data_IF_932100723946
#
_entry.id   IF_932100723946
#
_cell.length_a   1.000
_cell.length_b   1.000
_cell.length_c   1.000
_cell.angle_alpha   90.00
_cell.angle_beta   90.00
_cell.angle_gamma   90.00
#
_symmetry.space_group_name_H-M   'P 1'
#
loop_
_entity.id
_entity.type
_entity.pdbx_description
1 polymer ?
#
# COMPACT_ATOMS: atom_id res chain seq x y z
N UNK A 1 5.53 15.80 -10.08
CA UNK A 1 4.67 17.09 -8.86
C UNK A 1 4.38 18.51 -9.04
N UNK A 2 3.78 18.93 -8.67
CA UNK A 2 3.33 20.10 -9.00
C UNK A 2 4.19 21.37 -7.48
N UNK A 3 4.29 20.42 -6.13
CA UNK A 3 5.08 21.12 -5.37
C UNK A 3 5.35 20.36 -4.32
N UNK A 4 6.13 19.70 -3.81
CA UNK A 4 6.58 18.79 -2.18
C UNK A 4 5.43 18.75 -1.59
N UNK A 5 4.53 19.97 -1.02
CA UNK A 5 3.30 20.49 -0.52
C UNK A 5 2.26 19.24 -1.01
N UNK A 6 2.09 19.20 -2.15
CA UNK A 6 0.62 18.50 -2.77
C UNK A 6 0.98 17.16 -2.93
N UNK A 7 2.66 16.75 -2.80
CA UNK A 7 3.28 15.60 -2.71
C UNK A 7 2.82 15.11 -1.10
N UNK A 8 3.31 15.46 -0.39
CA UNK A 8 3.11 14.79 0.98
C UNK A 8 1.91 14.69 1.26
N UNK A 9 0.44 15.59 1.42
CA UNK A 9 -0.21 16.20 1.28
C UNK A 9 -0.87 15.06 1.08
N UNK A 10 -0.83 14.34 -0.44
CA UNK A 10 -1.48 13.32 -1.16
C UNK A 10 -1.25 12.41 -0.53
N UNK A 11 0.08 11.40 -0.17
CA UNK A 11 0.56 10.73 0.49
C UNK A 11 0.21 10.50 2.17
N UNK A 12 0.11 11.71 2.76
CA UNK A 12 -0.72 12.10 4.04
C UNK A 12 -1.95 11.10 3.57
N UNK A 13 -2.60 11.45 3.25
CA UNK A 13 -4.37 11.57 2.56
C UNK A 13 -4.33 9.75 2.31
N UNK A 14 -3.17 9.22 1.83
CA UNK A 14 -3.46 8.15 1.33
C UNK A 14 -2.90 7.14 2.06
N UNK A 15 -2.05 7.21 3.21
CA UNK A 15 -2.12 6.45 4.40
C UNK A 15 -3.17 6.53 5.18
N UNK A 16 -3.47 7.86 5.53
CA UNK A 16 -5.39 7.65 6.33
C UNK A 16 -6.29 6.88 5.32
N UNK A 17 -6.56 6.78 4.17
CA UNK A 17 -7.36 5.74 3.30
C UNK A 17 -6.63 4.49 4.11
N UNK A 18 -5.69 4.47 3.75
CA UNK A 18 -5.15 2.54 4.24
C UNK A 18 -5.33 2.03 5.36
N UNK A 19 -5.31 3.24 6.54
CA UNK A 19 -5.60 2.91 7.86
C UNK A 19 -7.16 3.01 8.15
N UNK A 20 -7.88 3.54 7.10
CA UNK A 20 -9.51 3.29 7.43
C UNK A 20 -9.87 1.70 6.49
N UNK A 21 -9.05 1.19 5.51
CA UNK A 21 -9.08 0.06 4.94
C UNK A 21 -8.92 -1.02 5.78
N UNK A 22 -7.83 -0.39 6.61
CA UNK A 22 -7.48 -1.94 7.59
C UNK A 22 -8.31 -1.81 8.94
N UNK A 23 -8.39 -0.53 9.40
CA UNK A 23 -8.96 -0.92 10.96
C UNK A 23 -10.90 -0.82 10.34
N UNK A 24 -11.77 -0.46 9.45
CA UNK A 24 -13.17 -0.65 9.94
C UNK A 24 -13.52 -1.89 8.57
N UNK A 25 -12.67 -2.31 7.85
CA UNK A 25 -12.52 -3.34 6.29
C UNK A 25 -11.54 -4.29 6.30
N UNK A 26 -10.82 -4.08 7.36
CA UNK A 26 -9.44 -5.68 7.40
C UNK A 26 -9.19 -5.87 6.06
N UNK A 27 -9.00 -4.44 4.87
CA UNK A 27 -8.24 -4.70 4.10
C UNK A 27 -7.09 -3.82 3.75
N UNK A 28 -6.45 -4.93 3.23
CA UNK A 28 -4.52 -4.93 3.02
C UNK A 28 -4.68 -4.81 1.66
N UNK A 29 -3.23 -3.61 1.00
CA UNK A 29 -3.45 -3.31 -0.52
C UNK A 29 -2.55 -4.18 -1.13
N UNK A 30 -1.36 -4.86 -0.39
CA UNK A 30 -0.16 -5.32 -0.88
C UNK A 30 0.36 -5.05 -2.11
N UNK A 31 0.20 -3.87 -2.74
CA UNK A 31 0.57 -2.89 -3.85
C UNK A 31 1.00 -1.59 -3.82
N UNK A 32 1.12 -1.00 -3.08
CA UNK A 32 1.33 0.35 -3.23
C UNK A 32 2.60 0.84 -3.41
N UNK A 33 2.83 1.67 -4.91
CA UNK A 33 3.72 1.91 -5.45
C UNK A 33 3.34 3.48 -6.08
N UNK A 34 4.41 4.32 -6.79
CA UNK A 34 3.94 5.21 -6.92
C UNK A 34 3.05 5.68 -7.99
N UNK A 35 2.45 4.38 -9.04
CA UNK A 35 1.89 4.34 -10.12
C UNK A 35 0.06 4.35 -9.49
N UNK A 36 0.46 3.66 -8.58
CA UNK A 36 -1.03 3.23 -7.76
C UNK A 36 -1.86 4.03 -6.11
N UNK A 37 -0.91 4.97 -5.91
CA UNK A 37 -1.37 6.30 -5.87
C UNK A 37 -1.98 7.53 -6.57
N UNK A 38 -2.82 7.40 -7.24
CA UNK A 38 -3.80 9.10 -7.84
C UNK A 38 -3.96 9.90 -7.06
N UNK A 39 -3.29 10.87 -7.55
CA UNK A 39 -3.40 12.46 -6.42
C UNK A 39 -4.67 13.14 -7.29
N UNK A 40 -4.86 13.98 -6.35
CA UNK A 40 -6.75 14.73 -6.50
C UNK A 40 -6.36 16.13 -7.43
N UNK A 41 -6.72 15.61 -8.72
CA UNK A 41 -6.41 16.99 -9.42
C UNK A 41 -7.13 17.94 -9.27
N UNK A 42 -8.35 18.02 -8.54
CA UNK A 42 -9.45 19.42 -7.74
C UNK A 42 -9.11 19.99 -6.62
N UNK A 43 -7.76 19.01 -5.86
CA UNK A 43 -7.16 19.89 -4.62
C UNK A 43 -6.51 18.94 -4.18
N UNK A 44 -6.08 18.74 -2.82
CA UNK A 44 -4.85 18.05 -2.08
C UNK A 44 -5.74 17.47 -1.70
N UNK A 45 -4.73 16.38 -1.79
CA UNK A 45 -4.98 14.66 -1.44
C UNK A 45 -4.46 13.34 -2.42
N UNK A 46 -4.54 12.20 -2.13
CA UNK A 46 -4.13 11.29 -3.04
C UNK A 46 -5.10 10.12 -1.65
N UNK A 47 -5.05 8.71 -3.52
CA UNK A 47 -5.87 7.65 -2.71
C UNK A 47 -5.30 6.86 -3.80
N UNK A 48 -5.62 5.30 -2.93
CA UNK A 48 -4.71 4.36 -3.09
C UNK A 48 -5.74 4.06 -4.20
N UNK A 49 -5.31 3.17 -4.91
CA UNK A 49 -5.73 2.70 -6.47
C UNK A 49 -5.57 1.22 -6.62
N UNK A 50 -6.27 0.43 -7.61
CA UNK A 50 -5.79 -1.14 -8.01
C UNK A 50 -5.23 -1.54 -7.25
N UNK A 51 -6.57 -2.37 -6.60
CA UNK A 51 -6.95 -3.56 -5.76
C UNK A 51 -6.81 -4.89 -5.57
N UNK A 52 -6.28 -5.08 -6.98
CA UNK A 52 -6.13 -6.43 -7.92
C UNK A 52 -5.57 -7.91 -6.97
N UNK A 53 -4.71 -6.83 -6.36
CA UNK A 53 -3.48 -7.92 -5.30
C UNK A 53 -4.30 -7.89 -3.33
N UNK A 54 -4.85 -7.17 -3.26
CA UNK A 54 -5.50 -6.66 -2.16
C UNK A 54 -6.32 -8.03 -1.52
N UNK A 55 -6.56 -7.79 -0.04
CA UNK A 55 -6.83 -8.97 0.85
C UNK A 55 -7.36 -8.68 1.55
N UNK A 56 -8.22 -9.54 2.31
CA UNK A 56 -8.52 -9.39 3.83
C UNK A 56 -7.78 -9.68 4.70
N UNK A 57 -7.43 -9.51 5.65
CA UNK A 57 -6.58 -9.59 6.53
C UNK A 57 -7.17 -10.59 7.42
N UNK A 58 -8.16 -10.85 7.83
CA UNK A 58 -8.73 -11.86 8.54
C UNK A 58 -9.10 -13.15 7.68
N UNK A 59 -8.69 -13.41 6.67
CA UNK A 59 -9.09 -14.58 5.53
C UNK A 59 -7.93 -15.91 6.25
N UNK A 60 -9.21 -17.10 5.96
CA UNK A 60 -8.82 -18.04 6.63
C UNK A 60 -7.89 -19.08 5.85
N UNK A 61 -7.50 -18.44 4.46
CA UNK A 61 -6.75 -19.41 3.77
C UNK A 61 -6.19 -18.97 2.50
N UNK A 62 -5.04 -18.90 1.98
CA UNK A 62 -4.49 -18.46 1.11
C UNK A 62 -5.29 -18.62 -0.06
N UNK A 63 -5.80 -17.26 -0.79
CA UNK A 63 -7.17 -16.94 -1.51
C UNK A 63 -5.55 -17.05 -3.02
N UNK A 64 -5.06 -17.77 -3.41
CA UNK A 64 -4.33 -17.64 -4.64
C UNK A 64 -3.74 -16.70 -4.84
N UNK A 65 -2.87 -15.97 -3.86
CA UNK A 65 -2.65 -14.56 -4.04
C UNK A 65 -0.89 -14.76 -3.14
N UNK A 66 -0.06 -14.70 -4.39
CA UNK A 66 1.26 -15.52 -3.72
C UNK A 66 1.57 -14.51 -2.70
N UNK A 67 2.43 -15.06 -1.86
CA UNK A 67 3.00 -13.98 -0.76
C UNK A 67 4.00 -13.16 -1.37
N UNK A 68 4.54 -13.28 -2.26
CA UNK A 68 4.99 -12.37 -3.29
C UNK A 68 3.97 -11.66 -4.40
N UNK A 69 3.66 -10.63 -4.00
CA UNK A 69 2.87 -9.73 -4.99
C UNK A 69 2.98 -7.86 -4.56
N UNK A 70 2.88 -7.62 -6.23
CA UNK A 70 3.22 -6.35 -6.47
C UNK A 70 4.56 -5.38 -6.90
N UNK A 71 4.80 -4.16 -6.66
CA UNK A 71 6.02 -3.81 -7.34
C UNK A 71 7.47 -3.57 -6.30
N UNK A 72 8.71 -4.40 -7.25
CA UNK A 72 9.53 -5.02 -6.61
C UNK A 72 10.07 -4.19 -5.84
N UNK A 73 10.48 -2.84 -6.16
CA UNK A 73 10.77 -1.52 -5.66
C UNK A 73 10.36 -0.80 -4.69
N UNK A 74 8.97 -0.89 -4.64
CA UNK A 74 8.15 -0.57 -3.59
C UNK A 74 8.21 -1.84 -2.28
N UNK A 75 8.07 -3.13 -2.85
CA UNK A 75 8.08 -4.28 -1.81
C UNK A 75 9.10 -4.09 -0.05
N UNK A 76 7.81 -4.41 0.69
CA UNK A 76 8.60 -4.22 1.76
C UNK A 76 9.66 -5.86 2.20
N UNK A 77 11.01 -5.26 2.88
CA UNK A 77 12.06 -6.27 3.20
C UNK A 77 11.74 -7.51 3.67
N UNK A 78 10.96 -7.77 4.54
CA UNK A 78 10.12 -9.28 5.02
C UNK A 78 10.05 -10.00 3.56
N UNK A 79 8.44 -9.07 2.47
CA UNK A 79 8.25 -10.17 1.87
C UNK A 79 9.24 -10.10 0.66
N UNK A 80 9.99 -9.17 0.70
CA UNK A 80 11.88 -10.22 -0.61
C UNK A 80 12.18 -10.88 0.07
N UNK A 81 12.21 -11.09 1.35
CA UNK A 81 13.33 -12.28 2.30
C UNK A 81 12.26 -13.41 2.11
N UNK A 82 11.25 -13.76 1.92
CA UNK A 82 10.77 -14.80 1.58
C UNK A 82 10.40 -15.97 3.02
N UNK A 83 10.74 -15.31 4.07
CA UNK A 83 10.80 -15.82 5.65
C UNK A 83 9.17 -16.61 5.59
N UNK A 84 9.68 -17.87 5.57
CA UNK A 84 8.40 -19.07 5.96
C UNK A 84 7.26 -18.46 6.41
N UNK A 85 6.03 -18.60 5.95
CA UNK A 85 4.84 -18.78 6.84
C UNK A 85 4.36 -16.94 7.34
N UNK A 86 5.45 -15.88 6.75
CA UNK A 86 5.00 -14.52 6.77
C UNK A 86 3.76 -13.99 6.34
N UNK A 87 2.81 -13.77 7.04
CA UNK A 87 0.99 -13.07 6.54
C UNK A 87 1.77 -11.98 5.94
N UNK A 88 1.14 -11.08 5.10
CA UNK A 88 1.24 -10.07 4.88
C UNK A 88 0.58 -8.98 6.22
N UNK A 89 1.13 -7.77 6.44
CA UNK A 89 0.60 -6.81 7.90
C UNK A 89 0.74 -5.87 7.08
N UNK A 90 -0.25 -4.45 7.62
CA UNK A 90 -0.75 -3.32 7.71
C UNK A 90 0.43 -2.51 7.46
N UNK A 91 1.93 -2.64 8.17
CA UNK A 91 3.40 -2.45 8.60
C UNK A 91 3.75 -2.44 6.88
N UNK A 92 3.92 -3.79 6.19
CA UNK A 92 4.49 -3.71 4.56
C UNK A 92 3.93 -2.84 3.45
N UNK A 93 2.20 -2.72 3.88
CA UNK A 93 2.22 -1.64 3.21
C UNK A 93 2.30 0.22 3.59
N UNK A 94 2.73 0.20 4.91
CA UNK A 94 3.02 1.39 5.26
C UNK A 94 4.53 1.73 4.65
N UNK A 95 5.62 0.37 5.13
CA UNK A 95 7.15 0.35 4.18
C UNK A 95 6.92 0.82 2.96
N UNK A 96 6.15 -0.07 2.05
CA UNK A 96 5.86 0.56 0.79
C UNK A 96 5.56 2.29 0.31
N UNK A 97 4.80 2.53 1.36
CA UNK A 97 4.52 4.23 0.97
C UNK A 97 6.22 4.86 1.50
N UNK A 98 6.64 4.60 2.25
CA UNK A 98 8.08 4.94 2.86
C UNK A 98 8.93 5.14 1.77
N UNK A 99 8.90 3.78 1.16
CA UNK A 99 9.82 3.43 -0.32
C UNK A 99 9.41 5.06 -1.54
N UNK A 100 7.52 5.00 -1.25
CA UNK A 100 7.59 5.84 -2.30
C UNK A 100 7.59 7.29 -2.34
N UNK A 101 7.90 7.65 -0.81
CA UNK A 101 8.26 9.06 -0.81
C UNK A 101 9.96 8.67 -0.50
N UNK A 102 10.96 7.91 -0.81
CA UNK A 102 12.05 8.17 -1.03
C UNK A 102 12.66 8.38 -2.66
N UNK A 103 11.46 7.57 -3.54
CA UNK A 103 11.73 7.62 -5.03
C UNK A 103 10.96 8.98 -5.60
#
# INVERSE_FOLDING_TARGET
FGTSTKLLLSLKQAIEAHRHMYTQHQVLHRDVSNNNILLNPSGPGGFPIDFDLAIFADRTGVTGASHRTGTFDFMARDVLLLLPNHQHTPLYDLESFFEVLLW
#
